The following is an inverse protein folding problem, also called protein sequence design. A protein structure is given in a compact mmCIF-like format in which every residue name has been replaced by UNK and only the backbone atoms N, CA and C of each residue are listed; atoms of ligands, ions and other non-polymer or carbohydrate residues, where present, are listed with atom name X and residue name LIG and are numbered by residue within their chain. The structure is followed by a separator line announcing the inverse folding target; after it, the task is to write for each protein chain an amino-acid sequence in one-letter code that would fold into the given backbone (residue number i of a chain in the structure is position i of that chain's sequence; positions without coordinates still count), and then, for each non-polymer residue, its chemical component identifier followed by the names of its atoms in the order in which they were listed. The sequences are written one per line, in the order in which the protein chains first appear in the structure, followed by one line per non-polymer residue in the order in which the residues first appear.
data_IF_132843548473
#
_entry.id   IF_132843548473
#
_cell.length_a   1.000
_cell.length_b   1.000
_cell.length_c   1.000
_cell.angle_alpha   90.00
_cell.angle_beta   90.00
_cell.angle_gamma   90.00
#
_symmetry.space_group_name_H-M   'P 1'
#
loop_
_entity.id
_entity.type
_entity.pdbx_description
1 polymer ?
#
# COMPACT_ATOMS: atom_id res chain seq x y z
N UNK A 1 -17.90 -14.97 -24.49
CA UNK A 1 -18.10 -15.08 -22.80
C UNK A 1 -16.64 -15.24 -21.94
N UNK A 2 -16.90 -14.46 -20.90
CA UNK A 2 -15.67 -13.96 -19.95
C UNK A 2 -15.55 -15.21 -19.35
N UNK A 3 -14.23 -15.57 -19.22
CA UNK A 3 -13.58 -17.31 -18.75
C UNK A 3 -14.50 -17.52 -17.43
N UNK A 4 -14.77 -18.37 -16.77
CA UNK A 4 -15.76 -18.74 -15.60
C UNK A 4 -14.38 -19.61 -14.93
N UNK A 5 -13.75 -19.56 -13.81
CA UNK A 5 -13.48 -20.48 -13.43
C UNK A 5 -13.42 -21.40 -12.08
N UNK A 6 -13.16 -22.40 -11.74
CA UNK A 6 -13.49 -23.46 -10.60
C UNK A 6 -12.21 -23.10 -9.61
N UNK A 7 -13.47 -23.36 -8.16
CA UNK A 7 -12.13 -23.67 -7.54
C UNK A 7 -12.04 -24.76 -7.24
N UNK A 8 -10.65 -25.41 -6.61
CA UNK A 8 -10.38 -26.46 -6.81
C UNK A 8 -10.81 -27.16 -5.79
N UNK A 9 -10.93 -28.58 -5.73
CA UNK A 9 -11.48 -29.01 -4.66
C UNK A 9 -11.21 -29.20 -3.33
N UNK A 10 -9.84 -29.41 -3.42
CA UNK A 10 -8.80 -28.93 -1.92
C UNK A 10 -9.21 -27.61 -1.75
N UNK A 11 -9.39 -26.40 -2.02
CA UNK A 11 -8.93 -24.92 -1.65
C UNK A 11 -11.06 -24.73 -1.19
N UNK A 12 -12.31 -25.38 -1.85
CA UNK A 12 -13.50 -24.81 -1.71
C UNK A 12 -14.11 -24.55 0.10
N UNK A 13 -13.06 -25.37 0.48
CA UNK A 13 -12.62 -25.08 2.20
C UNK A 13 -12.45 -23.75 2.45
N UNK A 14 -12.07 -22.96 2.12
CA UNK A 14 -10.91 -21.48 1.66
C UNK A 14 -11.46 -20.76 1.19
N UNK A 15 -12.26 -20.81 0.41
CA UNK A 15 -12.76 -19.90 -0.85
C UNK A 15 -14.67 -20.56 -1.44
N UNK A 16 -15.50 -19.13 -1.81
CA UNK A 16 -16.48 -19.33 -1.87
C UNK A 16 -16.51 -18.46 -3.41
N UNK A 17 -17.14 -18.68 -4.41
CA UNK A 17 -17.29 -18.17 -5.52
C UNK A 17 -18.47 -16.83 -5.04
N UNK A 18 -18.47 -15.62 -5.53
CA UNK A 18 -19.00 -14.71 -5.50
C UNK A 18 -19.63 -13.42 -6.80
N UNK A 19 -20.79 -13.20 -6.52
CA UNK A 19 -20.96 -12.37 -7.79
C UNK A 19 -20.86 -11.15 -7.87
N UNK A 20 -20.16 -10.78 -8.67
CA UNK A 20 -19.93 -9.28 -9.24
C UNK A 20 -21.04 -8.33 -9.04
N UNK A 21 -21.37 -7.51 -8.12
CA UNK A 21 -22.71 -6.62 -8.17
C UNK A 21 -22.48 -5.24 -9.12
N UNK A 22 -21.35 -5.08 -9.03
CA UNK A 22 -21.18 -3.73 -10.51
C UNK A 22 -20.68 -4.59 -11.98
N UNK A 23 -21.98 -4.12 -12.42
CA UNK A 23 -22.06 -4.64 -13.78
C UNK A 23 -21.25 -3.51 -14.57
N UNK A 24 -20.82 -2.98 -14.58
CA UNK A 24 -20.35 -1.74 -15.69
C UNK A 24 -19.17 -2.61 -15.79
N UNK A 25 -19.10 -1.82 -17.45
CA UNK A 25 -17.44 -2.09 -18.14
C UNK A 25 -16.15 -1.44 -17.97
N UNK A 26 -15.29 -2.09 -17.83
CA UNK A 26 -13.59 -1.24 -16.86
C UNK A 26 -13.60 -0.25 -17.66
N UNK A 27 -13.97 0.40 -18.61
CA UNK A 27 -14.20 1.94 -19.45
C UNK A 27 -15.48 2.71 -18.31
N UNK A 28 -16.65 2.08 -18.25
CA UNK A 28 -17.35 3.19 -17.38
C UNK A 28 -16.94 2.84 -15.82
N UNK A 29 -15.85 2.08 -15.25
CA UNK A 29 -15.75 2.24 -14.15
C UNK A 29 -14.53 3.24 -14.36
N UNK A 30 -13.99 3.54 -14.96
CA UNK A 30 -12.55 4.40 -15.30
C UNK A 30 -13.42 5.94 -15.52
N UNK A 31 -14.21 6.01 -16.47
CA UNK A 31 -15.03 7.06 -16.56
C UNK A 31 -15.33 7.65 -15.61
N UNK A 32 -16.13 7.01 -14.47
CA UNK A 32 -16.19 7.48 -12.82
C UNK A 32 -15.44 7.46 -12.32
N UNK A 33 -14.12 7.24 -12.49
CA UNK A 33 -12.82 7.53 -11.46
C UNK A 33 -12.74 8.89 -11.89
N UNK A 34 -12.84 9.75 -12.63
CA UNK A 34 -12.31 10.88 -13.54
C UNK A 34 -13.10 11.86 -12.97
N UNK A 35 -14.16 11.54 -12.41
CA UNK A 35 -15.54 12.43 -12.11
C UNK A 35 -15.30 12.99 -10.41
N UNK A 36 -15.61 14.24 -10.37
CA UNK A 36 -15.29 14.35 -8.99
C UNK A 36 -16.64 14.07 -7.85
N UNK A 37 -16.29 13.68 -6.97
CA UNK A 37 -17.39 12.84 -6.36
C UNK A 37 -17.27 13.61 -4.62
N UNK A 38 -18.63 14.12 -3.87
CA UNK A 38 -18.41 15.08 -2.88
C UNK A 38 -18.04 13.88 -2.00
N UNK A 39 -16.75 14.26 -0.80
CA UNK A 39 -16.96 13.30 0.34
C UNK A 39 -17.77 13.23 1.18
N UNK A 40 -18.70 12.28 1.46
CA UNK A 40 -19.51 12.41 2.84
C UNK A 40 -19.90 11.07 3.65
N UNK A 41 -18.65 10.41 3.54
CA UNK A 41 -18.63 9.23 3.99
C UNK A 41 -17.13 9.34 4.58
N UNK A 42 -16.48 8.38 5.55
CA UNK A 42 -15.49 8.26 5.63
C UNK A 42 -14.78 6.80 5.17
N UNK A 43 -15.36 5.86 4.43
CA UNK A 43 -15.23 4.95 3.87
C UNK A 43 -14.96 5.37 2.41
N UNK A 44 -13.58 6.20 2.11
CA UNK A 44 -13.19 6.08 0.79
C UNK A 44 -11.70 5.60 0.73
N UNK A 45 -11.30 5.10 -0.27
CA UNK A 45 -9.63 4.57 -0.41
C UNK A 45 -9.02 5.90 -1.69
N UNK A 46 -8.42 6.38 -0.93
CA UNK A 46 -7.79 7.12 -1.77
C UNK A 46 -5.69 6.82 -2.23
N UNK A 47 -6.10 7.21 -3.72
CA UNK A 47 -4.55 6.99 -4.22
C UNK A 47 -4.00 7.60 -5.07
N UNK A 48 -3.29 7.74 -5.90
CA UNK A 48 -2.84 9.16 -6.32
C UNK A 48 -1.82 8.88 -7.32
N UNK A 49 -2.15 9.56 -8.63
CA UNK A 49 -1.19 9.36 -9.63
C UNK A 49 -1.25 10.88 -10.54
N UNK A 50 0.33 10.99 -10.37
CA UNK A 50 0.65 12.68 -10.61
C UNK A 50 -0.06 12.74 -12.11
N UNK A 51 -0.41 11.91 -12.59
CA UNK A 51 -0.80 11.85 -14.38
C UNK A 51 -2.24 12.21 -14.70
N UNK A 52 -2.66 11.70 -13.50
CA UNK A 52 -4.29 11.32 -13.86
C UNK A 52 -4.92 9.28 -13.68
N UNK A 53 -5.51 9.35 -14.00
CA UNK A 53 -6.51 7.79 -14.01
C UNK A 53 -6.03 7.54 -15.08
N UNK A 54 -5.78 7.90 -16.50
CA UNK A 54 -5.96 7.50 -17.82
C UNK A 54 -4.45 7.16 -18.50
N UNK A 55 -3.25 8.37 -17.51
CA UNK A 55 -2.05 8.01 -17.29
C UNK A 55 -1.42 6.84 -16.63
N UNK A 56 -2.20 6.13 -15.86
CA UNK A 56 -1.35 5.10 -15.29
C UNK A 56 -1.11 3.64 -16.07
N UNK A 57 -0.23 2.82 -15.84
CA UNK A 57 0.07 1.56 -16.53
C UNK A 57 -1.20 0.63 -16.42
N UNK A 58 -1.97 -0.09 -17.28
CA UNK A 58 -2.72 -0.30 -17.73
C UNK A 58 -3.10 -1.72 -16.47
N UNK A 59 -2.02 -2.17 -15.79
CA UNK A 59 -2.31 -2.87 -14.83
C UNK A 59 -2.80 -2.25 -13.57
N UNK A 60 -2.35 -1.05 -13.33
CA UNK A 60 -2.47 -0.44 -12.40
C UNK A 60 -4.06 0.03 -12.65
N UNK A 61 -4.38 0.08 -13.67
CA UNK A 61 -6.15 0.53 -14.14
C UNK A 61 -6.85 -0.50 -13.89
N UNK A 62 -6.17 -1.70 -14.01
CA UNK A 62 -7.04 -3.32 -13.66
C UNK A 62 -7.01 -3.24 -12.12
N UNK A 63 -6.08 -2.99 -11.37
CA UNK A 63 -6.26 -2.44 -9.62
C UNK A 63 -7.35 -2.01 -9.85
N UNK A 64 -7.19 -0.59 -9.70
CA UNK A 64 -8.31 0.30 -9.29
C UNK A 64 -9.53 0.11 -9.59
N UNK A 65 -9.95 -0.54 -11.22
CA UNK A 65 -11.22 -1.06 -11.36
C UNK A 65 -11.69 -2.32 -9.95
N UNK A 66 -10.57 -3.67 -9.91
CA UNK A 66 -10.58 -4.29 -9.25
C UNK A 66 -11.42 -4.01 -7.60
N UNK A 67 -10.46 -2.41 -7.21
CA UNK A 67 -11.20 -2.17 -6.00
C UNK A 67 -12.55 -1.48 -5.82
N UNK A 68 -12.81 -0.60 -7.00
CA UNK A 68 -14.26 -0.62 -7.13
C UNK A 68 -15.20 -1.87 -7.24
N UNK A 69 -14.93 -2.89 -7.74
CA UNK A 69 -15.67 -4.43 -7.79
C UNK A 69 -15.83 -5.00 -6.61
N UNK A 70 -14.51 -5.16 -5.76
CA UNK A 70 -14.44 -5.51 -4.84
C UNK A 70 -15.45 -4.76 -3.61
N UNK A 71 -15.04 -3.80 -3.36
CA UNK A 71 -15.65 -2.66 -2.37
C UNK A 71 -17.10 -2.26 -2.90
N UNK A 72 -17.90 -2.54 -4.03
CA UNK A 72 -19.05 -2.00 -4.31
C UNK A 72 -19.28 -0.55 -3.74
N UNK A 73 -20.72 -0.19 -3.78
CA UNK A 73 -21.09 1.08 -3.80
C UNK A 73 -20.96 1.91 -2.14
N UNK A 74 -20.63 0.85 -1.01
CA UNK A 74 -20.01 1.36 0.10
C UNK A 74 -18.99 2.12 0.20
N UNK A 75 -18.17 1.74 -0.66
CA UNK A 75 -16.90 2.49 -0.41
C UNK A 75 -16.54 3.37 -1.89
N UNK A 76 -15.92 4.54 -1.54
CA UNK A 76 -15.61 5.68 -2.78
C UNK A 76 -14.35 5.29 -3.04
N UNK A 77 -13.60 5.12 -4.01
CA UNK A 77 -12.32 4.88 -4.69
C UNK A 77 -11.81 6.18 -5.54
N UNK A 78 -10.89 6.68 -4.84
CA UNK A 78 -10.24 8.22 -5.86
C UNK A 78 -8.91 8.26 -5.98
N UNK A 79 -8.64 8.47 -7.22
CA UNK A 79 -7.40 8.27 -7.65
C UNK A 79 -7.02 10.28 -7.99
N UNK A 80 -6.68 10.58 -7.28
CA UNK A 80 -5.63 12.21 -6.96
C UNK A 80 -4.70 12.36 -7.71
N UNK A 81 -4.73 13.14 -8.50
CA UNK A 81 -3.64 13.88 -9.00
C UNK A 81 -3.03 15.44 -8.92
N UNK A 82 -1.97 15.73 -9.80
CA UNK A 82 -1.89 17.96 -10.32
C UNK A 82 -1.80 18.26 -11.55
N UNK A 83 -2.99 17.40 -12.16
CA UNK A 83 -3.28 17.72 -13.61
C UNK A 83 -3.95 19.32 -13.29
N UNK A 84 -3.72 20.01 -14.26
CA UNK A 84 -4.09 21.64 -13.93
C UNK A 84 -5.66 21.18 -14.55
N UNK A 85 -6.93 21.85 -13.38
CA UNK A 85 -8.37 22.02 -13.80
C UNK A 85 -8.87 20.62 -13.92
N UNK A 86 -8.16 19.09 -13.37
CA UNK A 86 -8.57 17.49 -12.76
C UNK A 86 -10.17 18.71 -11.84
N UNK A 87 -11.00 17.37 -11.83
CA UNK A 87 -11.94 17.35 -10.98
C UNK A 87 -10.98 16.62 -9.76
N UNK A 88 -10.50 15.71 -9.77
CA UNK A 88 -9.63 15.31 -8.95
C UNK A 88 -8.11 15.93 -8.59
N UNK A 89 -7.96 17.18 -8.71
CA UNK A 89 -7.03 17.32 -7.88
C UNK A 89 -6.79 17.22 -6.86
N UNK A 90 -5.51 16.76 -6.23
CA UNK A 90 -5.11 17.28 -4.72
C UNK A 90 -5.70 18.26 -3.90
N UNK A 91 -5.83 19.41 -4.64
CA UNK A 91 -5.79 20.38 -3.91
C UNK A 91 -7.46 20.69 -3.62
N UNK A 92 -8.54 19.92 -4.26
CA UNK A 92 -9.88 19.69 -4.21
C UNK A 92 -10.00 18.95 -2.54
N UNK A 93 -9.09 18.69 -1.81
CA UNK A 93 -9.40 17.81 -1.12
C UNK A 93 -8.87 18.08 0.09
N UNK A 94 -7.74 18.62 0.19
CA UNK A 94 -6.98 19.35 0.95
C UNK A 94 -6.51 20.26 0.84
N UNK A 95 -6.04 21.26 1.61
CA UNK A 95 -5.73 22.22 2.11
C UNK A 95 -4.04 22.74 1.73
N UNK A 96 -3.82 23.63 0.66
CA UNK A 96 -2.19 23.73 0.54
C UNK A 96 -1.31 23.99 1.83
N UNK A 97 -2.07 24.40 2.78
CA UNK A 97 -0.92 24.61 4.19
C UNK A 97 -0.22 23.10 4.57
N UNK A 98 -1.47 22.27 4.68
CA UNK A 98 -1.17 20.40 4.79
C UNK A 98 -0.11 19.72 3.80
N UNK A 99 0.55 20.52 3.02
CA UNK A 99 1.37 20.36 1.89
C UNK A 99 3.05 21.25 1.88
N UNK A 100 3.78 20.79 1.59
CA UNK A 100 5.00 21.12 1.80
C UNK A 100 4.94 21.91 0.05
N UNK A 101 5.75 23.03 0.18
CA UNK A 101 5.71 24.43 -0.65
C UNK A 101 6.56 23.43 -1.80
N UNK A 102 7.59 22.29 -1.89
CA UNK A 102 7.90 21.56 -3.09
C UNK A 102 6.78 21.09 -4.10
N UNK A 103 5.71 20.68 -2.87
CA UNK A 103 4.72 20.14 -3.85
C UNK A 103 3.85 21.02 -4.72
N UNK A 104 3.52 21.72 -3.79
CA UNK A 104 2.30 22.85 -3.83
C UNK A 104 2.89 23.68 -5.81
N UNK A 105 4.14 24.05 -5.66
CA UNK A 105 4.81 24.89 -6.44
C UNK A 105 5.21 23.47 -7.67
N UNK A 106 5.13 22.25 -7.41
CA UNK A 106 5.51 21.14 -8.36
C UNK A 106 6.89 21.30 -8.75
N UNK A 107 8.18 21.78 -8.23
CA UNK A 107 9.20 21.84 -7.60
C UNK A 107 10.45 20.32 -7.25
N UNK A 108 9.29 19.22 -7.33
CA UNK A 108 9.97 18.40 -6.54
C UNK A 108 10.69 18.11 -7.91
N UNK A 109 12.18 17.14 -7.87
CA UNK A 109 13.17 16.79 -9.00
C UNK A 109 12.94 14.97 -8.38
N UNK A 110 14.14 14.76 -9.36
CA UNK A 110 14.50 13.15 -9.31
C UNK A 110 13.31 12.00 -9.89
N UNK A 111 13.79 10.70 -9.67
CA UNK A 111 13.13 9.82 -10.05
C UNK A 111 12.04 9.34 -9.32
N UNK A 112 11.94 9.70 -8.16
CA UNK A 112 10.98 9.31 -7.43
C UNK A 112 9.77 10.56 -6.47
N UNK A 113 9.27 11.77 -7.65
CA UNK A 113 8.74 12.36 -7.57
C UNK A 113 7.24 12.30 -7.55
N UNK A 114 6.84 10.94 -8.12
CA UNK A 114 5.60 10.22 -7.57
C UNK A 114 5.58 9.65 -6.67
N UNK A 115 5.75 8.96 -5.81
CA UNK A 115 6.22 8.12 -4.59
C UNK A 115 6.37 9.16 -3.64
N UNK A 116 7.21 10.74 -3.10
CA UNK A 116 6.93 11.25 -2.77
C UNK A 116 5.84 12.21 -2.66
N UNK A 117 5.12 12.34 -3.78
CA UNK A 117 3.94 13.02 -3.61
C UNK A 117 2.63 12.61 -2.98
N UNK A 118 2.68 10.94 -3.58
CA UNK A 118 1.73 10.20 -2.71
C UNK A 118 1.83 10.34 -1.01
N UNK A 119 3.16 10.17 -0.94
CA UNK A 119 3.42 10.18 1.22
C UNK A 119 3.28 11.68 1.49
N UNK A 120 3.45 12.58 0.57
CA UNK A 120 2.79 14.08 1.40
C UNK A 120 1.05 13.89 1.18
N UNK A 121 0.43 13.25 0.27
CA UNK A 121 -1.21 13.71 0.55
C UNK A 121 -1.53 12.67 1.51
N UNK A 122 -0.39 11.96 1.59
CA UNK A 122 -1.69 10.36 2.25
C UNK A 122 -1.77 10.51 4.01
N UNK A 123 -0.76 11.30 4.78
CA UNK A 123 -1.22 11.94 6.20
C UNK A 123 -2.25 13.20 5.99
N UNK A 124 -1.75 13.75 5.41
CA UNK A 124 -3.24 14.60 4.76
C UNK A 124 -4.53 14.03 4.60
N UNK A 125 -4.93 13.74 3.76
CA UNK A 125 -6.35 12.96 3.48
C UNK A 125 -7.06 12.00 4.67
N UNK A 126 -5.86 11.62 5.28
CA UNK A 126 -6.07 10.21 6.22
C UNK A 126 -6.88 11.10 7.76
N UNK A 127 -5.89 12.42 7.89
CA UNK A 127 -6.50 13.29 8.90
C UNK A 127 -7.32 14.13 8.46
N UNK A 128 -7.88 14.83 7.16
CA UNK A 128 -8.78 14.97 7.02
C UNK A 128 -10.26 14.56 6.60
N UNK A 129 -10.10 13.44 6.24
CA UNK A 129 -11.36 12.51 5.74
C UNK A 129 -11.14 11.45 6.60
N UNK A 130 -10.07 10.77 6.58
CA UNK A 130 -10.08 9.59 7.31
C UNK A 130 -10.14 8.81 6.11
N UNK A 131 -10.63 7.26 6.30
CA UNK A 131 -10.81 6.45 4.78
C UNK A 131 -9.18 5.49 5.12
N UNK A 132 -9.42 4.99 3.93
CA UNK A 132 -7.59 4.10 3.48
C UNK A 132 -6.69 4.54 2.82
N UNK A 133 -5.78 5.11 2.46
CA UNK A 133 -4.97 5.25 1.39
C UNK A 133 -4.12 4.19 1.05
N UNK A 134 -4.17 4.15 -0.19
CA UNK A 134 -3.36 2.82 -1.07
C UNK A 134 -2.54 3.08 -2.04
N UNK A 135 -1.72 2.50 -2.13
CA UNK A 135 -1.23 2.79 -3.62
C UNK A 135 -1.86 2.02 -4.74
N UNK A 136 -2.01 2.36 -5.80
CA UNK A 136 -2.75 1.99 -7.28
C UNK A 136 -1.72 0.86 -7.53
N UNK A 137 -0.58 0.07 -7.16
CA UNK A 137 0.32 -0.92 -7.38
C UNK A 137 -0.45 -2.04 -6.66
N UNK A 138 -1.90 -1.93 -5.67
CA UNK A 138 -1.69 -3.15 -4.99
C UNK A 138 -3.06 -3.78 -5.44
N UNK A 139 -2.39 -5.55 -6.48
CA UNK A 139 -3.82 -6.02 -6.21
C UNK A 139 -4.98 -6.70 -4.59
N UNK A 140 -5.94 -5.83 -4.80
CA UNK A 140 -6.79 -5.82 -3.23
C UNK A 140 -7.34 -7.40 -3.67
N UNK A 141 -7.45 -8.60 -2.90
CA UNK A 141 -8.10 -9.43 -2.96
C UNK A 141 -9.16 -9.81 -1.89
N UNK A 142 -8.86 -8.88 -0.46
CA UNK A 142 -9.81 -9.16 0.67
C UNK A 142 -10.19 -8.03 0.50
N UNK A 143 -11.75 -7.63 1.14
CA UNK A 143 -12.58 -6.23 1.35
C UNK A 143 -12.05 -5.72 2.46
N UNK A 144 -12.04 -4.29 2.38
CA UNK A 144 -10.85 -3.74 3.29
C UNK A 144 -12.02 -3.72 4.55
N UNK A 145 -13.43 -3.78 4.64
CA UNK A 145 -14.21 -3.91 5.94
C UNK A 145 -13.31 -5.24 6.75
N UNK A 146 -12.81 -6.56 5.79
CA UNK A 146 -12.57 -7.47 6.12
C UNK A 146 -11.20 -7.68 6.82
N UNK A 147 -10.55 -6.57 6.18
CA UNK A 147 -9.03 -6.45 6.50
C UNK A 147 -9.11 -5.67 7.81
N UNK A 148 -9.55 -4.46 7.63
CA UNK A 148 -9.44 -3.44 9.12
C UNK A 148 -10.74 -2.24 9.13
N UNK A 149 -11.59 -2.50 8.24
CA UNK A 149 -12.49 -1.23 8.77
C UNK A 149 -13.63 -1.24 9.42
N UNK A 150 -13.97 -2.70 10.01
CA UNK A 150 -14.74 -2.72 10.80
C UNK A 150 -14.37 -2.72 11.94
N UNK A 151 -13.12 -3.01 12.20
CA UNK A 151 -12.91 -2.79 13.33
C UNK A 151 -12.49 -1.33 13.86
N UNK A 152 -12.42 -0.37 12.78
CA UNK A 152 -11.65 1.14 12.77
C UNK A 152 -13.29 1.66 13.30
N UNK A 153 -13.95 1.67 12.73
CA UNK A 153 -15.85 1.62 12.89
C UNK A 153 -16.42 1.81 13.92
N UNK A 154 -16.20 0.33 14.17
CA UNK A 154 -16.77 0.07 15.99
C UNK A 154 -16.42 1.02 16.62
N UNK A 155 -17.03 1.86 17.40
CA UNK A 155 -17.35 3.10 18.70
C UNK A 155 -16.94 2.24 19.77
N UNK A 156 -16.88 1.04 19.68
CA UNK A 156 -16.18 -0.46 21.06
C UNK A 156 -14.70 -0.99 20.98
N UNK A 157 -14.60 -0.68 19.12
CA UNK A 157 -12.76 -0.97 18.89
C UNK A 157 -11.78 0.19 19.73
N UNK A 158 -10.77 -0.09 20.14
CA UNK A 158 -10.19 0.51 20.36
C UNK A 158 -8.89 1.30 19.43
N UNK A 159 -9.14 0.71 18.46
CA UNK A 159 -8.29 0.92 17.14
C UNK A 159 -8.90 1.83 16.42
N UNK A 160 -8.33 2.53 16.06
CA UNK A 160 -8.30 3.73 15.31
C UNK A 160 -7.30 4.15 13.70
N UNK A 161 -6.52 3.64 13.63
CA UNK A 161 -5.47 3.21 12.94
C UNK A 161 -5.09 2.24 12.26
N UNK A 162 -4.37 1.97 11.17
CA UNK A 162 -4.27 0.06 10.84
C UNK A 162 -3.03 0.37 9.75
N UNK A 163 -2.13 -0.47 9.87
CA UNK A 163 -1.26 -0.72 9.04
C UNK A 163 -0.51 -2.48 9.01
N UNK A 164 0.05 -2.02 7.91
CA UNK A 164 0.78 -3.48 7.76
C UNK A 164 2.21 -3.01 8.32
N UNK A 165 2.66 -4.47 9.11
CA UNK A 165 4.05 -4.22 9.45
C UNK A 165 4.85 -5.01 9.17
N UNK A 166 6.04 -4.96 8.71
CA UNK A 166 7.40 -5.47 8.70
C UNK A 166 8.10 -5.87 9.39
N UNK A 167 8.58 -4.97 10.81
CA UNK A 167 9.41 -5.27 11.97
C UNK A 167 9.63 -4.01 12.74
N UNK A 168 9.30 -4.78 13.89
CA UNK A 168 9.80 -3.27 14.90
C UNK A 168 8.53 -2.20 15.04
N UNK A 169 8.69 -1.74 14.19
CA UNK A 169 8.08 -0.20 13.73
C UNK A 169 7.81 0.39 12.61
N UNK A 170 8.85 -0.64 11.97
CA UNK A 170 8.47 -0.12 10.42
C UNK A 170 7.41 -0.78 9.31
N UNK A 171 6.46 0.26 9.56
CA UNK A 171 5.40 -0.09 8.58
C UNK A 171 5.48 -0.24 7.20
N UNK A 172 4.78 -1.60 6.55
CA UNK A 172 5.03 -1.00 4.91
C UNK A 172 3.76 0.55 4.51
N UNK A 173 4.24 1.64 3.91
CA UNK A 173 3.22 2.50 3.58
C UNK A 173 2.72 2.57 2.64
N UNK A 174 2.61 2.11 2.09
CA UNK A 174 1.83 1.09 0.57
C UNK A 174 0.20 1.38 0.95
N UNK A 175 0.16 1.01 2.38
CA UNK A 175 -1.28 0.71 2.87
C UNK A 175 -1.48 1.88 4.52
N UNK A 176 -2.36 2.70 4.78
CA UNK A 176 -2.61 2.71 6.01
C UNK A 176 -4.33 3.46 5.57
N UNK A 177 -4.69 2.79 6.92
CA UNK A 177 -6.27 3.42 7.22
C UNK A 177 -6.18 4.12 8.32
N UNK A 178 -6.85 4.99 8.49
CA UNK A 178 -7.23 5.83 9.77
C UNK A 178 -8.71 6.62 9.65
N UNK A 179 -9.47 6.59 10.87
CA UNK A 179 -10.26 7.45 11.34
C UNK A 179 -10.19 8.71 11.24
N UNK A 180 -10.92 9.57 10.71
CA UNK A 180 -10.62 11.13 10.64
C UNK A 180 -10.14 12.06 11.83
N UNK A 181 -9.97 12.67 11.89
CA UNK A 181 -8.96 13.70 13.11
C UNK A 181 -8.02 12.86 13.71
N UNK A 182 -7.60 11.86 13.15
CA UNK A 182 -6.67 10.98 14.41
C UNK A 182 -5.19 11.77 14.76
N UNK A 183 -5.14 11.52 15.97
CA UNK A 183 -4.05 12.53 16.99
C UNK A 183 -2.94 12.34 16.24
N UNK A 184 -2.45 10.35 16.22
CA UNK A 184 -1.29 9.82 15.63
C UNK A 184 -0.91 10.19 14.31
N UNK A 185 -1.92 10.21 12.72
CA UNK A 185 -2.05 10.53 12.11
C UNK A 185 -1.48 12.23 11.46
N UNK A 186 -1.87 13.47 12.13
CA UNK A 186 -2.14 14.39 12.72
C UNK A 186 -0.02 14.38 12.54
N UNK A 187 0.12 13.77 14.27
CA UNK A 187 1.61 14.14 14.26
C UNK A 187 2.84 13.81 13.01
N UNK A 188 2.22 12.34 12.49
CA UNK A 188 2.82 12.08 11.66
C UNK A 188 3.18 12.91 10.17
N UNK A 189 1.98 13.10 10.00
CA UNK A 189 1.82 14.26 8.54
C UNK A 189 2.50 15.50 9.05
N UNK A 190 2.75 15.92 10.33
CA UNK A 190 3.11 17.21 10.73
C UNK A 190 5.00 16.87 10.76
N UNK A 191 5.55 16.16 10.98
CA UNK A 191 7.05 15.57 11.02
C UNK A 191 7.22 15.36 10.03
N UNK A 192 6.81 14.59 9.21
CA UNK A 192 7.22 14.04 8.02
C UNK A 192 6.95 15.50 6.88
N UNK A 193 5.93 16.10 6.88
CA UNK A 193 6.16 17.72 6.07
C UNK A 193 7.25 18.27 6.90
N UNK A 194 7.42 18.31 7.68
CA UNK A 194 8.33 18.95 8.51
C UNK A 194 10.12 19.30 7.94
N UNK A 195 10.33 18.13 7.92
CA UNK A 195 11.89 17.63 7.87
C UNK A 195 12.08 17.88 6.12
N UNK A 196 10.95 18.20 5.34
CA UNK A 196 10.87 18.25 3.65
C UNK A 196 10.91 19.75 3.69
N UNK A 197 11.07 20.48 4.60
CA UNK A 197 11.44 22.25 4.60
C UNK A 197 12.37 22.08 3.73
N UNK A 198 12.24 23.34 2.69
CA UNK A 198 13.48 23.47 1.70
C UNK A 198 14.25 22.29 1.10
N UNK A 199 13.85 21.18 1.24
CA UNK A 199 14.28 20.27 0.38
C UNK A 199 13.24 19.87 -0.90
N UNK A 200 14.14 19.43 -2.28
CA UNK A 200 13.03 19.17 -3.55
C UNK A 200 13.39 18.11 -3.73
N UNK A 201 13.84 16.66 -3.13
CA UNK A 201 13.89 15.71 -3.04
C UNK A 201 14.63 15.02 -1.86
N UNK A 202 13.97 13.93 -1.47
CA UNK A 202 14.61 12.96 -0.71
C UNK A 202 16.26 13.23 -0.26
N UNK A 203 16.96 13.51 -0.72
CA UNK A 203 18.53 13.70 -0.73
C UNK A 203 18.67 14.80 0.61
N UNK A 204 19.29 14.56 1.56
CA UNK A 204 19.74 15.58 2.59
C UNK A 204 19.01 15.51 3.77
N UNK A 205 17.56 14.55 3.80
CA UNK A 205 16.30 14.78 4.97
C UNK A 205 17.10 14.11 6.19
N UNK A 206 17.65 12.89 5.84
CA UNK A 206 18.52 12.30 7.23
C UNK A 206 19.56 13.68 7.88
N UNK A 207 19.55 14.46 7.32
CA UNK A 207 20.45 15.68 8.60
C UNK A 207 19.33 16.23 9.05
N UNK A 208 18.49 15.89 9.08
CA UNK A 208 17.43 16.74 10.50
C UNK A 208 17.29 16.22 11.65
N UNK A 209 17.83 16.43 12.59
CA UNK A 209 18.21 15.65 14.06
C UNK A 209 16.88 15.46 14.86
N UNK A 210 15.49 15.59 13.77
CA UNK A 210 14.50 14.82 14.52
C UNK A 210 15.07 12.87 13.87
N UNK A 211 15.38 12.99 13.13
CA UNK A 211 15.57 11.48 12.52
C UNK A 211 16.96 10.91 12.48
N UNK A 212 17.80 12.02 13.27
CA UNK A 212 19.56 11.70 12.93
C UNK A 212 19.58 9.83 13.31
N UNK A 213 18.71 9.30 14.09
CA UNK A 213 18.87 7.69 14.31
C UNK A 213 18.78 7.19 13.20
N UNK A 214 18.26 7.40 11.89
CA UNK A 214 18.23 7.15 10.64
C UNK A 214 19.13 6.62 10.12
N UNK A 215 20.40 7.10 10.17
CA UNK A 215 21.62 7.11 9.78
C UNK A 215 22.57 5.38 10.56
N UNK A 216 21.90 5.21 11.23
CA UNK A 216 22.25 4.11 12.30
C UNK A 216 22.07 2.60 11.78
N UNK A 217 20.39 2.90 10.56
CA UNK A 217 19.48 1.97 9.93
C UNK A 217 20.22 0.86 9.27
N UNK A 218 20.59 0.13 9.67
CA UNK A 218 21.74 -1.10 8.35
C UNK A 218 20.09 -2.21 8.02
N UNK A 219 20.67 -2.72 7.22
CA UNK A 219 19.34 -3.54 6.46
C UNK A 219 19.65 -4.83 7.82
N UNK A 220 20.68 -5.27 8.59
CA UNK A 220 20.36 -5.79 9.28
C UNK A 220 19.11 -6.74 9.97
N UNK A 221 18.11 -5.67 10.54
CA UNK A 221 16.82 -5.91 10.79
C UNK A 221 15.70 -6.55 10.05
N UNK A 222 15.60 -6.22 8.78
CA UNK A 222 15.00 -6.55 7.49
C UNK A 222 15.59 -7.75 7.39
N UNK A 223 16.80 -8.12 7.49
CA UNK A 223 17.19 -9.26 6.96
C UNK A 223 17.14 -10.49 8.09
N UNK A 224 16.79 -9.86 9.17
CA UNK A 224 17.11 -11.37 10.48
C UNK A 224 14.98 -10.97 10.50
N UNK A 225 14.52 -10.48 10.26
CA UNK A 225 13.22 -10.44 9.70
C UNK A 225 12.74 -11.41 7.96
N UNK A 226 13.66 -11.59 7.97
CA UNK A 226 13.61 -12.48 6.02
C UNK A 226 13.05 -11.70 5.01
N UNK A 227 12.77 -10.23 5.16
CA UNK A 227 13.15 -9.19 4.14
C UNK A 227 14.78 -9.36 3.22
N UNK A 228 14.64 -10.08 2.35
CA UNK A 228 15.99 -10.00 1.85
C UNK A 228 16.15 -9.50 0.34
N UNK A 229 15.53 -7.91 0.30
CA UNK A 229 15.94 -7.39 -1.29
C UNK A 229 17.20 -7.22 -1.48
N UNK A 230 17.92 -7.58 -2.60
CA UNK A 230 19.09 -7.23 -3.34
C UNK A 230 19.17 -5.80 -3.60
N UNK A 231 19.31 -4.66 -1.92
CA UNK A 231 18.97 -3.13 -2.36
C UNK A 231 20.34 -2.90 -3.19
N UNK A 232 20.64 -2.23 -4.28
CA UNK A 232 21.69 -1.53 -4.88
C UNK A 232 21.86 -0.42 -4.14
N UNK A 233 21.40 0.47 -3.35
CA UNK A 233 21.39 1.61 -3.08
C UNK A 233 22.25 1.88 -1.58
N UNK A 234 22.84 2.48 -0.92
CA UNK A 234 22.97 2.32 0.49
C UNK A 234 22.02 2.42 1.44
N UNK A 235 22.11 1.90 2.64
CA UNK A 235 20.73 2.20 3.82
C UNK A 235 20.49 3.32 4.36
N UNK A 236 21.60 4.47 4.04
CA UNK A 236 21.05 5.94 4.15
C UNK A 236 20.13 6.52 2.89
N UNK A 237 20.67 5.89 1.60
CA UNK A 237 19.69 6.22 0.44
C UNK A 237 18.57 5.90 1.08
N UNK A 238 17.80 4.42 1.46
CA UNK A 238 16.65 4.02 1.40
C UNK A 238 16.26 4.52 2.31
N UNK A 239 16.71 4.76 3.74
CA UNK A 239 15.89 5.66 4.47
C UNK A 239 15.59 6.94 4.42
N UNK A 240 16.23 7.48 3.45
CA UNK A 240 15.91 8.70 3.05
C UNK A 240 14.41 9.06 1.72
N UNK A 241 14.33 7.59 0.86
CA UNK A 241 13.28 6.99 0.56
C UNK A 241 12.23 7.27 1.22
N UNK A 242 12.61 6.32 2.12
CA UNK A 242 11.23 5.88 2.90
C UNK A 242 11.18 6.63 4.23
N UNK A 243 11.53 8.17 4.78
CA UNK A 243 11.56 9.41 5.33
C UNK A 243 10.13 9.50 5.64
N UNK A 244 8.89 8.84 5.36
CA UNK A 244 7.59 8.70 5.79
C UNK A 244 7.60 7.61 6.42
N UNK A 245 8.03 6.28 6.76
CA UNK A 245 8.03 5.48 7.50
C UNK A 245 9.46 5.70 8.82
N UNK A 246 10.58 6.30 8.36
CA UNK A 246 11.19 6.93 9.63
C UNK A 246 10.37 7.74 10.44
N UNK A 247 10.09 8.92 10.25
CA UNK A 247 9.16 9.49 10.87
C UNK A 247 7.88 8.67 11.58
N UNK A 248 7.06 7.63 11.30
CA UNK A 248 6.50 6.56 12.13
C UNK A 248 7.31 6.23 13.20
N UNK A 249 8.67 5.35 12.90
CA UNK A 249 9.56 5.17 13.73
C UNK A 249 9.63 6.13 15.04
N UNK A 250 9.67 7.40 14.52
CA UNK A 250 10.23 8.29 15.65
C UNK A 250 8.91 8.62 16.26
N UNK A 251 7.68 8.70 15.77
CA UNK A 251 6.31 8.63 16.84
C UNK A 251 6.40 7.73 17.72
N UNK A 252 6.74 6.44 17.10
CA UNK A 252 6.67 5.63 18.50
C UNK A 252 7.90 5.24 19.44
N UNK A 253 8.60 6.12 19.10
CA UNK A 253 9.61 6.61 20.25
C UNK A 253 8.97 7.46 21.59
N UNK A 254 8.24 8.73 20.72
CA UNK A 254 7.97 9.31 21.93
C UNK A 254 6.95 8.91 23.02
N UNK A 255 6.87 9.17 24.23
CA UNK A 255 6.65 9.27 25.33
C UNK A 255 5.15 10.20 25.82
N UNK A 256 5.91 11.63 25.15
CA UNK A 256 5.25 12.89 25.21
C UNK A 256 5.85 13.23 23.98
N UNK A 257 4.62 13.98 23.42
CA UNK A 257 5.08 14.58 22.35
C UNK A 257 4.69 15.84 22.00
N UNK A 258 4.82 16.86 23.69
CA UNK A 258 4.96 17.99 24.15
C UNK A 258 3.85 18.67 24.39
N UNK A 259 2.42 17.48 24.38
CA UNK A 259 1.36 18.23 24.52
C UNK A 259 0.37 17.15 25.50
N UNK A 260 1.54 16.36 26.20
CA UNK A 260 0.92 15.16 27.08
C UNK A 260 0.42 14.08 26.37
N UNK A 261 0.56 13.89 24.94
CA UNK A 261 0.15 12.70 24.16
C UNK A 261 1.11 11.72 24.24
N UNK A 262 0.98 10.77 24.40
CA UNK A 262 1.75 9.63 24.25
C UNK A 262 1.74 8.75 23.27
N UNK A 263 2.43 9.32 22.12
CA UNK A 263 2.45 8.41 20.89
C UNK A 263 3.02 7.24 20.96
N UNK A 264 3.95 6.43 21.91
CA UNK A 264 4.46 5.29 22.28
C UNK A 264 3.49 4.72 22.70
N UNK A 265 2.86 4.65 23.86
CA UNK A 265 1.55 4.11 23.62
C UNK A 265 -0.09 4.34 23.33
N UNK A 266 -0.02 5.20 22.35
CA UNK A 266 -0.79 5.37 21.21
C UNK A 266 -0.54 3.76 20.72
N UNK A 267 0.29 3.79 19.79
CA UNK A 267 1.20 3.12 18.84
C UNK A 267 0.30 1.66 19.68
N UNK A 268 1.01 1.28 20.91
CA UNK A 268 0.85 -0.07 21.14
C UNK A 268 -0.95 -0.47 21.94
N UNK A 269 -2.06 0.47 21.96
CA UNK A 269 -3.07 -0.04 21.70
C UNK A 269 -4.24 0.83 20.57
N UNK A 270 -4.16 1.70 20.09
CA UNK A 270 -5.00 2.15 19.34
C UNK A 270 -4.98 1.97 17.95
N UNK A 271 -3.62 1.52 17.71
CA UNK A 271 -3.51 1.00 16.41
C UNK A 271 -3.46 -0.67 15.65
N UNK A 272 -3.91 -1.18 14.87
CA UNK A 272 -4.08 -2.49 14.38
C UNK A 272 -3.16 -3.25 13.33
N UNK A 273 -2.72 -3.93 13.35
CA UNK A 273 -1.23 -4.26 12.60
C UNK A 273 -1.57 -5.97 12.26
N UNK A 274 -0.44 -5.80 10.79
CA UNK A 274 -0.62 -7.39 10.17
C UNK A 274 0.38 -7.58 9.99
N UNK A 275 1.09 -8.78 9.71
CA UNK A 275 2.20 -9.58 8.72
C UNK A 275 1.84 -9.33 7.46
N UNK A 276 2.59 -8.09 7.01
CA UNK A 276 3.26 -7.61 5.87
C UNK A 276 3.43 -9.05 4.68
N UNK A 277 4.13 -9.39 5.21
CA UNK A 277 4.82 -11.03 4.14
C UNK A 277 3.45 -11.77 3.82
N UNK A 278 2.52 -12.21 5.07
CA UNK A 278 1.59 -12.83 4.80
C UNK A 278 -0.02 -12.54 4.19
N UNK A 279 -0.10 -10.94 4.47
CA UNK A 279 -1.30 -10.18 3.93
C UNK A 279 -0.87 -9.47 2.50
N UNK A 280 0.02 -8.62 2.45
CA UNK A 280 0.47 -7.82 1.56
C UNK A 280 1.54 -8.14 0.66
N UNK A 281 2.94 -9.20 0.84
CA UNK A 281 3.93 -9.85 -0.19
C UNK A 281 3.63 -11.53 -0.10
N UNK A 282 2.49 -12.15 -0.45
CA UNK A 282 2.42 -13.22 -0.66
C UNK A 282 2.88 -13.75 -1.88
N UNK A 283 3.24 -13.16 -3.07
CA UNK A 283 3.88 -13.80 -3.71
C UNK A 283 5.37 -14.00 -3.48
N UNK A 284 6.40 -12.36 -3.31
CA UNK A 284 7.31 -12.86 -2.16
C UNK A 284 7.84 -14.20 -1.76
N UNK A 285 6.58 -14.51 -0.69
CA UNK A 285 7.12 -15.30 0.34
C UNK A 285 6.63 -17.03 -0.40
N UNK A 286 6.16 -16.86 -1.80
CA UNK A 286 5.88 -18.03 -2.54
C UNK A 286 7.31 -18.21 -3.60
N UNK A 287 7.95 -17.22 -4.04
CA UNK A 287 8.89 -17.28 -5.02
C UNK A 287 10.35 -16.96 -4.19
N UNK A 288 10.08 -15.92 -3.04
CA UNK A 288 11.31 -15.75 -2.47
C UNK A 288 11.76 -14.01 -2.88
N UNK A 289 12.32 -13.37 -2.08
CA UNK A 289 12.65 -11.89 -2.36
C UNK A 289 13.77 -11.68 -3.56
N UNK A 290 14.87 -12.94 -3.42
CA UNK A 290 15.72 -12.07 -4.58
C UNK A 290 15.29 -12.70 -6.46
N UNK A 291 15.25 -12.00 -6.73
CA UNK A 291 14.59 -11.99 -8.32
C UNK A 291 13.03 -11.96 -8.12
N UNK A 292 12.43 -11.43 -7.26
CA UNK A 292 10.60 -12.43 -7.43
C UNK A 292 9.97 -11.48 -7.96
N UNK A 293 10.23 -10.22 -8.77
CA UNK A 293 9.56 -9.71 -9.64
C UNK A 293 9.93 -10.47 -11.07
N UNK A 294 11.06 -10.99 -11.64
CA UNK A 294 10.81 -11.88 -12.65
C UNK A 294 10.28 -13.50 -12.76
N UNK A 295 10.55 -13.98 -11.37
CA UNK A 295 9.97 -14.82 -11.02
C UNK A 295 7.99 -14.94 -11.27
N UNK A 296 7.79 -14.14 -10.81
CA UNK A 296 6.66 -13.69 -10.39
C UNK A 296 6.08 -13.25 -12.22
N UNK A 297 6.87 -13.00 -12.65
CA UNK A 297 6.58 -12.66 -13.75
C UNK A 297 6.11 -13.68 -15.06
N UNK A 298 7.47 -14.60 -14.31
CA UNK A 298 7.48 -15.95 -15.49
C UNK A 298 5.96 -16.65 -14.83
N UNK A 299 5.73 -16.85 -13.89
CA UNK A 299 5.07 -17.66 -13.61
C UNK A 299 3.69 -17.16 -13.45
N UNK A 300 3.15 -16.23 -13.72
CA UNK A 300 1.60 -15.45 -14.21
C UNK A 300 1.41 -15.51 -15.52
N UNK A 301 3.07 -15.56 -16.48
CA UNK A 301 2.31 -15.05 -17.59
C UNK A 301 2.23 -16.57 -18.35
N UNK A 302 2.75 -17.55 -17.31
CA UNK A 302 2.35 -18.79 -17.95
C UNK A 302 0.93 -18.85 -18.41
N UNK A 303 0.96 -20.03 -19.54
CA UNK A 303 -0.37 -20.51 -20.01
C UNK A 303 -0.27 -21.57 -18.69
N UNK A 304 -1.76 -21.76 -18.90
CA UNK A 304 -2.72 -22.78 -18.13
C UNK A 304 -2.76 -24.30 -18.86
N UNK A 305 -2.70 -24.28 -19.90
CA UNK A 305 -2.95 -25.25 -20.86
C UNK A 305 -1.72 -26.43 -21.06
N UNK A 306 -0.28 -26.15 -20.72
CA UNK A 306 0.51 -27.11 -20.44
C UNK A 306 -0.12 -27.98 -19.39
N UNK A 307 1.15 -29.26 -19.26
CA UNK A 307 1.24 -30.11 -18.52
C UNK A 307 0.79 -30.05 -16.87
N UNK A 308 -0.11 -30.31 -16.22
CA UNK A 308 -0.42 -29.58 -15.10
C UNK A 308 0.76 -31.06 -14.31
N UNK A 309 1.30 -31.57 -14.74
CA UNK A 309 2.10 -32.45 -13.85
C UNK A 309 3.37 -31.76 -13.46
N UNK A 310 3.86 -30.40 -14.70
CA UNK A 310 5.10 -29.91 -14.60
C UNK A 310 4.91 -28.80 -13.15
N UNK A 311 6.67 -28.90 -13.07
CA UNK A 311 6.91 -28.33 -11.86
C UNK A 311 6.63 -26.34 -12.43
N UNK A 312 6.60 -26.05 -13.43
CA UNK A 312 6.48 -25.00 -13.99
C UNK A 312 4.58 -24.54 -13.55
N UNK A 313 3.79 -25.68 -14.05
CA UNK A 313 2.45 -24.92 -13.32
C UNK A 313 2.18 -25.83 -12.18
N UNK A 314 2.79 -26.29 -11.66
CA UNK A 314 2.33 -26.72 -9.92
C UNK A 314 2.93 -25.08 -9.25
N UNK A 315 4.65 -24.45 -9.63
CA UNK A 315 4.79 -23.28 -9.03
C UNK A 315 3.70 -22.00 -9.04
N UNK A 316 3.53 -22.16 -10.51
CA UNK A 316 2.48 -21.26 -10.94
C UNK A 316 1.37 -21.50 -10.29
N UNK A 317 0.86 -22.23 -10.03
CA UNK A 317 -0.57 -22.70 -9.32
C UNK A 317 -0.44 -22.66 -8.17
N UNK A 318 0.59 -23.06 -7.18
CA UNK A 318 0.90 -22.83 -6.12
C UNK A 318 1.22 -21.11 -5.41
N UNK A 319 1.46 -20.26 -6.51
CA UNK A 319 1.37 -19.02 -6.16
C UNK A 319 0.08 -18.32 -6.30
N UNK A 320 -0.51 -18.80 -7.35
CA UNK A 320 -2.15 -18.06 -7.27
C UNK A 320 -2.75 -18.03 -6.57
N UNK A 321 -2.77 -20.01 -5.93
CA UNK A 321 -3.71 -20.10 -5.16
C UNK A 321 -2.82 -19.61 -3.64
N UNK A 322 -1.81 -19.57 -3.28
CA UNK A 322 -1.75 -18.83 -1.50
C UNK A 322 -1.70 -17.44 -2.29
N UNK A 323 -2.09 -16.90 -3.10
CA UNK A 323 -2.55 -15.25 -3.00
C UNK A 323 -4.08 -15.10 -2.61
N UNK A 324 -4.67 -16.10 -3.18
CA UNK A 324 -6.40 -16.14 -3.48
C UNK A 324 -6.89 -15.96 -2.11
N UNK A 325 -6.03 -17.74 -1.32
CA UNK A 325 -6.44 -18.12 -0.11
C UNK A 325 -5.98 -17.16 0.86
N UNK A 326 -5.02 -16.79 1.08
CA UNK A 326 -4.21 -16.37 2.58
C UNK A 326 -3.54 -15.10 2.22
N UNK A 327 -3.53 -13.93 0.87
CA UNK A 327 -3.51 -13.01 1.10
C UNK A 327 -4.67 -11.86 1.33
N UNK A 328 -4.39 -10.63 2.08
CA UNK A 328 -5.58 -9.38 1.60
C UNK A 328 -5.13 -8.98 1.00
N UNK A 329 -3.80 -8.97 -0.33
CA UNK A 329 -3.36 -8.04 -1.25
C UNK A 329 -2.64 -8.13 -1.41
N UNK A 330 -1.99 -8.03 -2.79
CA UNK A 330 -0.70 -8.33 -3.19
C UNK A 330 0.00 -6.85 -3.72
N UNK A 331 1.28 -6.37 -2.76
CA UNK A 331 1.83 -5.19 -3.24
C UNK A 331 2.92 -5.31 -4.42
N UNK A 332 2.51 -4.60 -5.29
CA UNK A 332 3.12 -5.24 -6.71
C UNK A 332 4.73 -3.65 -6.95
N UNK A 333 5.71 -4.13 -6.36
CA UNK A 333 6.82 -3.22 -6.05
C UNK A 333 7.55 -2.95 -7.59
N UNK A 334 7.60 -1.70 -7.78
CA UNK A 334 8.62 -1.07 -8.76
C UNK A 334 9.93 -0.87 -8.45
N UNK A 335 10.02 -0.05 -7.22
CA UNK A 335 11.66 -0.10 -6.74
C UNK A 335 12.79 -0.18 -7.62
N UNK A 336 12.31 1.23 -8.12
CA UNK A 336 12.66 2.07 -9.33
C UNK A 336 14.39 2.19 -9.41
N UNK A 337 15.28 1.36 -8.92
CA UNK A 337 16.74 2.04 -9.01
C UNK A 337 16.77 1.86 -7.88
N UNK A 338 16.12 1.07 -6.82
CA UNK A 338 16.61 0.86 -5.46
C UNK A 338 17.10 -0.86 -5.33
N UNK A 339 16.98 -1.56 -6.23
CA UNK A 339 17.46 -3.00 -6.34
C UNK A 339 18.17 -3.06 -7.65
N UNK A 340 19.04 -4.22 -7.48
CA UNK A 340 19.86 -5.12 -8.73
C UNK A 340 18.73 -5.77 -9.70
N UNK A 341 17.43 -5.93 -9.15
CA UNK A 341 16.70 -7.32 -9.46
C UNK A 341 15.43 -6.51 -10.02
N UNK A 342 14.99 -6.91 -11.54
CA UNK A 342 14.06 -6.04 -11.75
C UNK A 342 12.59 -6.50 -10.97
N UNK A 343 11.85 -5.43 -10.58
CA UNK A 343 10.65 -5.66 -10.01
C UNK A 343 9.29 -6.32 -11.13
N UNK A 344 8.71 -7.00 -10.31
CA UNK A 344 7.37 -7.11 -11.45
C UNK A 344 6.66 -5.60 -11.69
N UNK A 345 6.44 -4.87 -11.19
CA UNK A 345 6.09 -3.57 -11.63
C UNK A 345 6.27 -3.21 -12.82
N UNK A 346 8.04 -3.05 -13.03
CA UNK A 346 8.52 -2.54 -14.16
C UNK A 346 8.36 -3.67 -15.23
N UNK A 347 8.14 -4.81 -15.31
CA UNK A 347 8.14 -5.97 -15.82
C UNK A 347 6.64 -5.44 -16.99
N UNK A 348 5.60 -5.57 -16.29
CA UNK A 348 4.46 -5.18 -16.80
C UNK A 348 4.22 -3.87 -17.60
N UNK A 349 4.89 -2.68 -16.82
CA UNK A 349 4.80 -1.29 -16.89
C UNK A 349 5.57 -1.48 -19.02
N UNK A 350 6.35 -1.96 -19.31
CA UNK A 350 7.19 -2.56 -20.47
C UNK A 350 6.30 -3.39 -21.18
N UNK A 351 5.10 -4.48 -20.72
CA UNK A 351 5.03 -5.46 -21.65
C UNK A 351 3.30 -5.36 -21.01
N UNK A 352 2.55 -4.26 -21.86
CA UNK A 352 0.82 -4.06 -21.47
C UNK A 352 -0.13 -5.04 -21.31
N UNK A 353 -1.05 -5.48 -20.74
CA UNK A 353 -1.94 -6.56 -21.23
C UNK A 353 -1.40 -7.92 -20.43
N UNK A 354 -0.11 -7.96 -19.98
CA UNK A 354 0.28 -9.45 -19.04
C UNK A 354 0.00 -9.60 -18.10
N UNK A 355 -0.24 -8.50 -17.28
CA UNK A 355 -1.10 -8.94 -16.31
C UNK A 355 -2.08 -9.95 -15.87
N UNK A 356 -2.94 -9.64 -17.03
CA UNK A 356 -4.38 -10.68 -17.07
C UNK A 356 -4.55 -11.85 -18.85
N UNK A 357 -3.67 -11.45 -19.24
CA UNK A 357 -3.33 -12.24 -20.57
C UNK A 357 -3.83 -13.60 -20.60
N UNK A 358 -5.14 -13.52 -21.63
CA UNK A 358 -6.41 -14.75 -21.93
C UNK A 358 -5.60 -16.20 -21.83
N UNK A 359 -6.09 -17.10 -20.89
CA UNK A 359 -5.31 -18.77 -20.45
C UNK A 359 -4.53 -18.32 -19.37
N UNK A 360 -3.64 -17.23 -19.08
CA UNK A 360 -2.56 -17.50 -17.71
C UNK A 360 -3.00 -17.57 -16.98
N UNK A 361 -1.98 -17.56 -15.84
CA UNK A 361 -2.30 -17.62 -14.25
C UNK A 361 -2.42 -15.95 -14.15
N UNK A 362 -1.99 -15.12 -14.32
CA UNK A 362 -2.42 -13.93 -14.21
C UNK A 362 -3.86 -13.57 -14.52
N UNK A 363 -4.36 -14.17 -15.71
CA UNK A 363 -5.47 -14.24 -15.98
C UNK A 363 -6.68 -14.85 -14.40
N UNK A 364 -6.33 -15.67 -14.06
CA UNK A 364 -6.90 -16.71 -12.56
C UNK A 364 -6.50 -15.99 -11.73
N UNK A 365 -5.58 -15.08 -11.68
CA UNK A 365 -5.25 -14.48 -10.23
C UNK A 365 -6.48 -13.02 -10.51
N UNK A 366 -6.60 -12.40 -11.43
CA UNK A 366 -7.44 -10.68 -11.40
C UNK A 366 -8.80 -11.89 -11.64
N UNK A 367 -8.91 -12.69 -11.80
CA UNK A 367 -10.74 -13.41 -12.23
C UNK A 367 -10.58 -13.96 -10.61
N UNK A 368 -10.07 -14.42 -10.05
CA UNK A 368 -10.02 -14.71 -8.40
C UNK A 368 -9.83 -13.72 -7.72
N UNK A 369 -9.44 -12.43 -7.73
CA UNK A 369 -9.50 -11.43 -6.90
C UNK A 369 -10.31 -10.94 -6.51
N UNK A 370 -11.60 -11.06 -7.44
CA UNK A 370 -13.02 -10.33 -7.94
C UNK A 370 -14.18 -11.67 -7.40
N UNK A 371 -13.92 -12.21 -7.75
CA UNK A 371 -14.84 -13.57 -8.16
C UNK A 371 -14.46 -14.70 -6.61
N UNK A 372 -13.89 -14.68 -5.99
CA UNK A 372 -13.34 -15.38 -4.79
C UNK A 372 -13.18 -15.04 -3.57
N UNK A 373 -13.93 -15.02 -2.61
CA UNK A 373 -13.86 -14.42 -1.00
C UNK A 373 -13.31 -15.38 -0.66
N UNK A 374 -12.52 -15.07 0.26
CA UNK A 374 -12.10 -15.86 1.60
C UNK A 374 -13.08 -16.48 3.04
N UNK A 375 -12.97 -17.47 3.07
CA UNK A 375 -14.08 -18.39 4.41
C UNK A 375 -13.35 -17.79 5.59
N UNK A 376 -12.20 -17.66 5.58
CA UNK A 376 -11.02 -17.08 7.01
C UNK A 376 -11.61 -15.75 7.44
N UNK A 377 -12.02 -15.44 8.67
CA UNK A 377 -12.79 -14.58 9.28
C UNK A 377 -11.49 -13.83 9.56
N UNK A 378 -10.25 -14.29 10.02
CA UNK A 378 -9.14 -12.86 10.44
C UNK A 378 -8.09 -12.61 9.20
N UNK A 379 -7.54 -11.99 9.36
CA UNK A 379 -5.98 -11.02 9.06
C UNK A 379 -5.11 -12.19 10.09
N UNK A 380 -3.60 -12.30 9.53
CA UNK A 380 -2.86 -13.01 10.42
C UNK A 380 -2.11 -11.62 10.84
N UNK A 381 -2.53 -10.95 12.40
CA UNK A 381 -2.32 -9.95 12.85
C UNK A 381 -1.19 -10.04 13.65
N UNK A 382 -0.28 -9.05 14.30
CA UNK A 382 0.69 -8.55 14.87
C UNK A 382 0.40 -7.61 16.30
N UNK A 383 1.68 -8.20 16.95
CA UNK A 383 1.23 -7.63 18.62
C UNK A 383 1.74 -5.97 18.28
N UNK A 384 1.96 -5.21 18.58
CA UNK A 384 2.74 -3.78 18.82
C UNK A 384 3.64 -4.22 19.66
N UNK A 385 4.78 -4.00 19.26
CA UNK A 385 6.27 -3.51 19.79
C UNK A 385 6.31 -2.61 20.47
N UNK A 386 6.99 -2.41 21.63
CA UNK A 386 7.41 -1.13 22.33
C UNK A 386 8.53 -0.73 21.49
N UNK A 387 9.34 0.55 21.35
CA UNK A 387 10.01 1.18 20.99
C UNK A 387 11.05 0.87 22.01
N UNK A 388 12.37 0.32 21.57
CA UNK A 388 13.85 0.15 22.48
C UNK A 388 13.99 1.25 23.20
N UNK A 389 14.11 2.60 22.18
CA UNK A 389 14.09 4.16 22.52
C UNK A 389 12.79 4.74 23.16
N UNK A 390 12.78 5.56 24.05
CA UNK A 390 11.70 6.15 24.41
C UNK A 390 12.70 7.67 24.80
N UNK A 391 11.70 8.66 24.12
CA UNK A 391 11.95 9.85 24.20
C UNK A 391 10.96 10.48 24.41
N UNK A 392 11.59 11.97 25.53
CA UNK A 392 10.17 12.80 26.25
C UNK A 392 10.66 13.80 25.52
N UNK A 393 10.16 14.03 24.10
CA UNK A 393 10.30 15.92 23.62
C UNK A 393 9.01 15.69 22.78
N UNK A 394 9.12 16.88 22.25
CA UNK A 394 8.24 17.50 21.55
C UNK A 394 8.16 16.64 20.00
N UNK A 395 7.09 16.75 19.21
CA UNK A 395 7.02 16.09 17.82
C UNK A 395 7.87 16.60 17.35
N UNK A 396 8.52 17.61 17.51
CA UNK A 396 9.23 18.71 16.48
C UNK A 396 10.69 19.46 17.42
N UNK A 397 10.77 18.36 18.49
CA UNK A 397 11.99 18.85 19.53
C UNK A 397 13.53 18.01 19.15
N UNK A 398 14.28 18.61 18.95
CA UNK A 398 15.22 17.53 18.50
C UNK A 398 15.97 16.61 20.06
#
# INVERSE_FOLDING_TARGET
MAPTFDIPKELQADLTLVDITDKRTNEEILDSLIQYVPVISEKNVWAYWHAGVEAMPQWCQHNVIDWVRILGSEWTVRILDTVPASPNHVLNFVSADLLPETFIKGTMNGPYTGQHSADFIRGALLYTHGGVNMDVGCILIRHLDRICWNELEDPHSPYQVAVPIMFGQTIANHFVAARRGDPFIRRWHQLFTHIWRGHNSHKGISDDPLIAFSKEIGFERASEANFTWDFKVSPLTLMEYIAQVVCWQRLCMLEDAGDGFSCSDYWQKHILYWDVQAENWGGEMTVGFDGAGQKMYDLLSLKRDIDPESEAYKKASELVWRLLTKSSMQKITHGKNLTHSVHLGTLWDENPGKDCEEGTFGELLRYGAVRFKQTRETIVRKEAIKAKVLLKKGVLEP
#
